data_IF_853099365123
#
_entry.id   IF_853099365123
#
_cell.length_a   1.000
_cell.length_b   1.000
_cell.length_c   1.000
_cell.angle_alpha   90.00
_cell.angle_beta   90.00
_cell.angle_gamma   90.00
#
_symmetry.space_group_name_H-M   'P 1'
#
loop_
_entity.id
_entity.type
_entity.pdbx_description
1 polymer ?
#
# COMPACT_ATOMS: atom_id res chain seq x y z
N UNK A 1 20.58 26.37 16.04
CA UNK A 1 19.20 25.96 15.41
C UNK A 1 19.55 25.07 14.35
N UNK A 2 19.31 24.20 14.31
CA UNK A 2 19.36 23.37 13.11
C UNK A 2 18.05 23.86 11.92
N UNK A 3 18.68 24.40 10.93
CA UNK A 3 17.19 24.40 9.75
C UNK A 3 16.78 23.33 9.31
N UNK A 4 15.50 23.01 9.27
CA UNK A 4 14.54 21.89 8.78
C UNK A 4 14.48 22.43 7.40
N UNK A 5 15.21 21.04 7.12
CA UNK A 5 15.01 20.73 5.50
C UNK A 5 13.66 20.49 5.18
N UNK A 6 12.96 21.16 3.68
CA UNK A 6 12.09 20.94 3.26
C UNK A 6 12.23 19.82 1.94
N UNK A 7 11.35 19.02 1.96
CA UNK A 7 11.44 18.62 0.25
C UNK A 7 10.29 18.98 -0.65
N UNK A 8 10.25 19.18 -1.71
CA UNK A 8 9.08 19.03 -2.57
C UNK A 8 8.40 17.92 -2.73
N UNK A 9 7.46 18.14 -3.36
CA UNK A 9 6.44 16.68 -3.68
C UNK A 9 7.48 16.10 -4.96
N UNK A 10 8.06 16.79 -5.93
CA UNK A 10 9.16 16.11 -6.66
C UNK A 10 9.96 15.47 -6.36
N UNK A 11 10.58 15.67 -5.49
CA UNK A 11 11.85 15.31 -4.28
C UNK A 11 11.07 14.02 -3.74
N UNK A 12 9.79 14.28 -3.00
CA UNK A 12 9.63 13.21 -2.26
C UNK A 12 8.77 11.96 -3.47
N UNK A 13 8.10 12.17 -4.93
CA UNK A 13 7.81 11.36 -5.75
C UNK A 13 9.15 10.49 -6.11
N UNK A 14 10.06 11.24 -6.35
CA UNK A 14 11.23 10.47 -7.06
C UNK A 14 11.57 9.72 -5.98
N UNK A 15 11.93 10.13 -5.01
CA UNK A 15 12.41 9.51 -3.98
C UNK A 15 11.87 7.69 -3.82
N UNK A 16 10.59 8.25 -3.48
CA UNK A 16 10.14 6.97 -3.30
C UNK A 16 9.16 5.81 -4.26
N UNK A 17 9.46 6.90 -5.64
CA UNK A 17 8.36 6.10 -6.43
C UNK A 17 7.15 5.63 -6.81
N UNK A 18 6.21 6.98 -6.22
CA UNK A 18 5.31 7.37 -5.96
C UNK A 18 4.71 8.25 -6.93
N UNK A 19 3.65 8.51 -6.99
CA UNK A 19 2.57 9.55 -7.90
C UNK A 19 2.39 10.63 -7.40
N UNK A 20 2.47 12.03 -7.92
CA UNK A 20 1.80 12.96 -7.13
C UNK A 20 0.51 12.85 -6.47
N UNK A 21 -0.78 11.91 -7.63
CA UNK A 21 -1.82 11.65 -6.76
C UNK A 21 -2.05 10.87 -5.71
N UNK A 22 -1.33 9.73 -5.40
CA UNK A 22 -0.86 8.94 -4.93
C UNK A 22 -0.28 10.18 -2.85
N UNK A 23 0.71 10.55 -3.03
CA UNK A 23 0.96 11.52 -1.97
C UNK A 23 -0.40 12.73 -1.57
N UNK A 24 -0.83 13.22 -2.96
CA UNK A 24 -2.28 13.88 -2.58
C UNK A 24 -3.01 13.32 -1.89
N UNK A 25 -3.90 11.84 -2.14
CA UNK A 25 -4.53 11.53 -1.51
C UNK A 25 -4.24 11.01 -0.37
N UNK A 26 -3.11 10.74 0.14
CA UNK A 26 -2.61 10.59 1.60
C UNK A 26 -2.48 11.55 2.36
N UNK A 27 -2.39 13.24 1.64
CA UNK A 27 -2.83 13.79 2.21
C UNK A 27 -4.25 14.37 2.99
N UNK A 28 -5.43 14.10 1.58
CA UNK A 28 -6.70 14.35 1.59
C UNK A 28 -7.02 13.22 2.83
N UNK A 29 -6.94 12.49 3.14
CA UNK A 29 -7.45 11.24 3.77
C UNK A 29 -6.57 11.43 5.18
N UNK A 30 -5.76 12.39 5.19
CA UNK A 30 -5.08 12.87 6.45
C UNK A 30 -3.68 11.65 7.34
N UNK A 31 -3.30 11.06 6.32
CA UNK A 31 -2.46 9.49 6.59
C UNK A 31 -1.09 10.56 6.56
N UNK A 32 -0.50 11.05 5.53
CA UNK A 32 0.53 12.09 5.59
C UNK A 32 0.14 13.25 4.93
N UNK A 33 0.53 14.46 6.05
CA UNK A 33 0.62 15.46 5.80
C UNK A 33 1.59 16.63 5.37
N UNK A 34 1.27 17.28 4.64
CA UNK A 34 2.79 18.21 4.48
C UNK A 34 2.87 19.35 5.33
N UNK A 35 4.31 19.81 5.48
CA UNK A 35 4.25 20.93 6.08
C UNK A 35 3.23 22.28 6.03
N UNK A 36 3.39 23.41 7.04
CA UNK A 36 1.99 24.03 7.07
C UNK A 36 2.78 24.71 5.72
N UNK A 37 1.66 25.53 5.02
CA UNK A 37 1.62 26.23 3.62
C UNK A 37 1.74 27.85 4.07
N UNK A 38 3.11 28.13 3.52
CA UNK A 38 3.80 29.53 3.58
C UNK A 38 3.21 30.44 2.48
N UNK A 39 2.78 31.24 2.75
CA UNK A 39 2.95 31.88 1.38
C UNK A 39 1.86 31.83 -0.17
N UNK A 40 1.75 32.97 -0.91
CA UNK A 40 0.50 32.46 -1.60
C UNK A 40 0.44 31.60 -3.10
N UNK A 41 1.54 30.85 -3.22
CA UNK A 41 1.55 29.89 -3.70
C UNK A 41 1.12 28.16 -2.99
N UNK A 42 0.34 27.43 -3.23
CA UNK A 42 -0.32 26.22 -2.81
C UNK A 42 0.72 25.15 -2.62
N UNK A 43 2.34 25.73 -3.05
CA UNK A 43 3.39 24.55 -2.66
C UNK A 43 3.14 23.88 -1.88
N UNK A 44 3.25 22.54 -1.61
CA UNK A 44 3.39 21.54 -0.76
C UNK A 44 4.75 21.35 -0.64
N UNK A 45 5.22 21.22 0.46
CA UNK A 45 6.64 20.57 1.04
C UNK A 45 6.41 19.78 2.35
N UNK A 46 7.74 18.85 2.50
CA UNK A 46 7.49 17.57 3.64
C UNK A 46 9.07 17.91 4.21
N UNK A 47 8.59 18.13 5.59
CA UNK A 47 9.69 17.97 6.50
C UNK A 47 10.69 16.11 6.62
N UNK A 48 11.69 15.82 6.76
CA UNK A 48 11.83 14.43 7.05
C UNK A 48 11.08 13.86 7.71
N UNK A 49 10.05 14.30 8.95
CA UNK A 49 9.64 13.75 9.77
C UNK A 49 8.49 12.69 8.74
N UNK A 50 7.85 13.65 7.57
CA UNK A 50 7.19 12.93 6.50
C UNK A 50 7.84 12.32 5.96
N UNK A 51 8.60 12.15 5.40
CA UNK A 51 9.41 11.40 4.40
C UNK A 51 9.55 9.63 5.41
N UNK A 52 10.04 9.64 6.97
CA UNK A 52 9.94 8.21 7.61
C UNK A 52 8.95 7.71 7.87
N UNK A 53 7.72 8.93 8.09
CA UNK A 53 6.46 8.08 7.81
C UNK A 53 5.78 7.37 6.53
N UNK A 54 6.32 8.05 5.72
CA UNK A 54 5.96 7.42 4.32
C UNK A 54 6.93 6.27 4.28
N UNK A 55 7.83 6.09 4.34
CA UNK A 55 8.53 5.07 4.28
C UNK A 55 7.71 3.85 5.06
N UNK A 56 7.24 4.05 6.19
CA UNK A 56 6.78 2.97 7.24
C UNK A 56 5.22 2.83 6.37
N UNK A 57 4.36 3.58 5.66
CA UNK A 57 3.48 3.75 5.06
C UNK A 57 3.50 2.96 3.82
N UNK A 58 4.52 2.96 2.70
CA UNK A 58 4.78 1.85 1.65
C UNK A 58 5.34 0.33 2.38
N UNK A 59 5.80 0.51 3.57
CA UNK A 59 6.31 -1.04 4.04
C UNK A 59 5.11 -1.66 4.04
N UNK A 60 4.32 -0.82 4.93
CA UNK A 60 2.78 -1.72 5.49
C UNK A 60 1.82 -1.92 4.25
N UNK A 61 1.97 -0.99 3.30
CA UNK A 61 1.40 -1.09 1.76
C UNK A 61 1.78 -2.23 1.04
N UNK A 62 3.10 -2.50 1.21
CA UNK A 62 3.88 -3.43 0.33
C UNK A 62 3.82 -5.07 1.28
N UNK A 63 2.72 -4.42 2.26
CA UNK A 63 2.97 -6.26 3.17
C UNK A 63 1.25 -6.78 3.31
N UNK A 64 0.43 -5.91 2.46
CA UNK A 64 -0.78 -6.09 2.39
C UNK A 64 -1.94 -5.39 2.89
N UNK A 65 -0.88 -4.33 3.38
CA UNK A 65 -2.32 -3.56 4.52
C UNK A 65 -3.34 -2.67 3.85
N UNK A 66 -4.32 -2.67 4.19
CA UNK A 66 -4.67 -1.49 3.68
C UNK A 66 -4.96 -0.31 4.27
N UNK A 67 -5.22 0.57 3.76
CA UNK A 67 -5.17 2.04 4.20
C UNK A 67 -5.27 2.72 5.62
N UNK A 68 -7.02 1.81 6.32
CA UNK A 68 -7.37 1.78 7.33
C UNK A 68 -6.66 1.11 8.03
N UNK A 69 -6.18 -0.07 7.74
CA UNK A 69 -5.26 -0.78 8.81
C UNK A 69 -3.81 -0.53 9.15
N UNK A 70 -3.36 0.42 8.15
CA UNK A 70 -2.49 1.21 8.39
C UNK A 70 -2.58 2.51 9.04
N UNK A 71 -3.96 2.98 9.33
CA UNK A 71 -4.33 4.34 10.24
C UNK A 71 -4.37 3.73 11.31
N UNK A 72 -4.53 2.69 11.63
CA UNK A 72 -4.48 1.69 12.91
C UNK A 72 -3.03 1.67 13.77
N UNK A 73 -2.05 1.09 12.54
CA UNK A 73 -0.71 1.08 13.42
C UNK A 73 0.29 2.05 13.34
N UNK A 74 -0.37 3.07 12.47
CA UNK A 74 0.70 3.65 12.40
C UNK A 74 1.17 5.04 13.20
N UNK A 75 0.11 5.14 14.03
CA UNK A 75 -0.02 5.94 15.12
C UNK A 75 -0.27 5.21 16.77
N UNK A 76 0.20 3.87 16.48
CA UNK A 76 -0.16 3.47 18.02
C UNK A 76 1.56 2.95 18.18
N UNK A 77 1.76 3.65 19.84
CA UNK A 77 2.86 3.08 20.59
C UNK A 77 2.47 1.49 20.99
N UNK A 78 1.46 0.90 21.32
CA UNK A 78 1.60 -0.33 21.47
C UNK A 78 2.16 -1.25 20.76
N UNK A 79 2.84 -2.50 21.35
CA UNK A 79 3.74 -3.32 20.20
C UNK A 79 2.35 -4.34 20.43
N UNK A 80 1.23 -4.56 21.60
CA UNK A 80 0.61 -5.96 21.49
C UNK A 80 -0.54 -5.39 20.48
N UNK A 81 -1.23 -4.23 20.03
CA UNK A 81 -1.98 -3.53 19.21
C UNK A 81 -1.46 -4.16 18.09
N UNK A 82 -0.28 -3.40 17.64
CA UNK A 82 0.54 -3.38 16.52
C UNK A 82 0.20 -5.14 15.92
N UNK A 83 1.00 -5.22 16.60
CA UNK A 83 1.25 -7.08 16.30
C UNK A 83 -0.29 -7.89 16.09
N UNK A 84 -1.34 -7.56 16.73
CA UNK A 84 -2.39 -8.17 16.45
C UNK A 84 -3.09 -7.91 15.31
N UNK A 85 -3.45 -6.66 14.91
CA UNK A 85 -3.27 -6.19 13.79
C UNK A 85 -2.56 -6.94 12.29
N UNK A 86 -1.39 -6.93 12.63
CA UNK A 86 -0.41 -7.42 11.85
C UNK A 86 -0.53 -9.02 11.28
N UNK A 87 -0.95 -9.96 12.36
CA UNK A 87 -1.56 -11.08 12.37
C UNK A 87 -2.68 -11.34 11.85
N UNK A 88 -3.56 -10.59 12.04
CA UNK A 88 -5.31 -10.39 11.58
C UNK A 88 -4.47 -9.95 10.02
N UNK A 89 -3.80 -9.50 9.36
CA UNK A 89 -3.42 -8.92 8.15
C UNK A 89 -3.07 -10.54 7.67
N UNK A 90 -1.87 -11.11 8.47
CA UNK A 90 -1.40 -12.51 7.60
C UNK A 90 -2.12 -13.65 7.23
N UNK A 91 -3.52 -13.74 8.31
CA UNK A 91 -4.54 -14.33 8.41
C UNK A 91 -5.31 -14.39 7.08
N UNK A 92 -5.64 -13.07 6.73
CA UNK A 92 -6.54 -13.14 5.82
C UNK A 92 -5.67 -13.06 4.33
N UNK A 93 -5.06 -12.69 4.61
CA UNK A 93 -3.45 -12.85 3.23
C UNK A 93 -3.54 -14.50 2.87
N UNK A 94 -3.45 -15.33 3.90
CA UNK A 94 -2.90 -16.82 3.97
C UNK A 94 -4.27 -17.34 3.23
N UNK A 95 -5.83 -16.63 3.44
CA UNK A 95 -7.15 -17.45 3.36
C UNK A 95 -7.52 -16.70 1.94
N UNK A 96 -7.13 -15.65 1.48
CA UNK A 96 -6.94 -15.05 -0.46
C UNK A 96 -6.15 -16.05 -0.65
N UNK A 97 -4.37 -16.26 -0.31
CA UNK A 97 -3.67 -17.13 -0.85
C UNK A 97 -4.70 -18.50 -1.39
N UNK A 98 -4.92 -19.48 -0.22
CA UNK A 98 -5.65 -20.30 -0.52
C UNK A 98 -6.89 -20.42 -1.81
N UNK A 99 -7.64 -19.57 -1.13
CA UNK A 99 -8.83 -19.37 -2.34
C UNK A 99 -8.31 -19.08 -3.96
N UNK A 100 -7.03 -17.69 -4.26
CA UNK A 100 -6.29 -17.90 -5.38
C UNK A 100 -5.91 -19.36 -5.74
N UNK A 101 -5.34 -20.33 -4.66
CA UNK A 101 -4.58 -21.98 -5.66
C UNK A 101 -6.32 -22.18 -5.70
N UNK A 102 -7.13 -22.48 -5.05
CA UNK A 102 -8.28 -22.88 -5.49
C UNK A 102 -8.52 -22.83 -6.77
N UNK A 103 -9.07 -21.26 -6.97
CA UNK A 103 -9.50 -21.00 -8.42
C UNK A 103 -8.42 -21.72 -9.26
N UNK A 104 -6.94 -21.60 -9.16
CA UNK A 104 -6.23 -21.59 -10.12
C UNK A 104 -6.60 -23.49 -10.60
N UNK A 105 -6.46 -24.34 -9.50
CA UNK A 105 -7.05 -25.40 -9.67
C UNK A 105 -8.33 -25.96 -10.40
N UNK A 106 -9.08 -25.29 -10.42
CA UNK A 106 -10.58 -25.25 -11.01
C UNK A 106 -10.22 -24.49 -12.55
N UNK A 107 -9.52 -23.37 -12.99
CA UNK A 107 -9.06 -23.35 -14.37
C UNK A 107 -8.11 -24.30 -14.99
N UNK A 108 -6.99 -25.27 -14.49
CA UNK A 108 -6.42 -25.93 -14.56
C UNK A 108 -7.40 -27.11 -15.16
N UNK A 109 -7.84 -27.20 -14.80
CA UNK A 109 -9.48 -28.44 -15.02
C UNK A 109 -10.23 -28.10 -15.49
N UNK A 110 -10.61 -27.34 -16.37
CA UNK A 110 -11.32 -26.34 -17.05
C UNK A 110 -10.73 -26.28 -18.66
N UNK A 111 -9.30 -26.04 -18.22
CA UNK A 111 -8.41 -26.14 -19.79
C UNK A 111 -8.18 -27.67 -20.29
N UNK A 112 -7.95 -28.66 -19.06
CA UNK A 112 -7.84 -29.95 -19.87
C UNK A 112 -9.00 -30.56 -20.10
N UNK A 113 -10.66 -30.14 -19.50
CA UNK A 113 -11.55 -30.68 -20.60
C UNK A 113 -11.63 -29.62 -21.75
N UNK A 114 -11.37 -28.88 -22.06
CA UNK A 114 -11.60 -28.00 -22.97
C UNK A 114 -10.79 -28.64 -24.21
N UNK A 115 -9.28 -28.64 -23.83
CA UNK A 115 -8.37 -29.37 -24.68
C UNK A 115 -8.54 -30.69 -25.37
N UNK A 116 -8.98 -31.73 -24.42
CA UNK A 116 -10.31 -33.27 -24.69
C UNK A 116 -11.55 -33.23 -25.72
N UNK A 117 -11.99 -31.85 -25.38
CA UNK A 117 -12.82 -31.81 -26.36
C UNK A 117 -13.01 -31.50 -27.73
N UNK A 118 -11.84 -30.46 -27.73
CA UNK A 118 -11.10 -29.75 -28.81
C UNK A 118 -10.82 -30.91 -29.63
N UNK A 119 -9.85 -32.01 -28.88
CA UNK A 119 -9.54 -33.13 -29.76
C UNK A 119 -10.67 -34.54 -30.59
N UNK A 120 -11.63 -33.88 -29.62
CA UNK A 120 -12.75 -34.90 -29.87
C UNK A 120 -13.74 -34.47 -30.93
N UNK A 121 -13.85 -33.28 -31.28
CA UNK A 121 -14.50 -32.77 -32.18
C UNK A 121 -13.90 -32.68 -33.52
N UNK A 122 -12.58 -32.66 -33.52
CA UNK A 122 -11.55 -32.82 -35.08
C UNK A 122 -12.11 -34.12 -35.52
N UNK A 123 -12.75 -34.87 -35.38
CA UNK A 123 -13.32 -35.90 -35.99
C UNK A 123 -14.64 -35.78 -37.03
#
# INVERSE_FOLDING_TARGET
MKEKILYSVKEVCDRFGITRKTLFYYDKIGLLKPADRQGVQHFKFYYFEALSRLESILEYRGAGLSIDDIKKVIDFDDKEVILGILMDVRKRLISEARQKEEEIRKLEELIRMNSRSSRNKII
#
